data_IF_411471980329
#
_entry.id   IF_411471980329
#
_cell.length_a   1.000
_cell.length_b   1.000
_cell.length_c   1.000
_cell.angle_alpha   90.00
_cell.angle_beta   90.00
_cell.angle_gamma   90.00
#
_symmetry.space_group_name_H-M   'P 1'
#
loop_
_entity.id
_entity.type
_entity.pdbx_description
1 polymer ?
#
# COMPACT_ATOMS: atom_id res chain seq x y z
N UNK A 1 -23.06 -35.62 -54.63
CA UNK A 1 -22.43 -36.29 -55.17
C UNK A 1 -22.02 -37.60 -54.47
N UNK A 2 -21.84 -38.64 -55.05
CA UNK A 2 -21.53 -39.37 -55.31
C UNK A 2 -20.33 -40.66 -55.01
N UNK A 3 -20.66 -41.34 -54.92
CA UNK A 3 -19.98 -42.67 -54.09
C UNK A 3 -18.74 -43.46 -54.21
N UNK A 4 -17.76 -43.51 -53.37
CA UNK A 4 -17.41 -44.85 -54.24
C UNK A 4 -16.63 -45.83 -52.87
N UNK A 5 -17.75 -47.17 -52.70
CA UNK A 5 -17.27 -48.22 -52.82
C UNK A 5 -16.00 -49.21 -52.73
N UNK A 6 -16.18 -49.73 -51.36
CA UNK A 6 -15.81 -51.43 -51.38
C UNK A 6 -15.23 -52.08 -52.81
N UNK A 7 -14.25 -52.42 -52.64
CA UNK A 7 -13.79 -53.93 -53.17
C UNK A 7 -12.62 -54.69 -52.86
N UNK A 8 -12.93 -55.50 -51.71
CA UNK A 8 -13.07 -56.85 -51.99
C UNK A 8 -11.69 -57.48 -52.26
N UNK A 9 -10.95 -58.23 -51.81
CA UNK A 9 -10.60 -60.12 -51.38
C UNK A 9 -9.76 -60.58 -52.55
N UNK A 10 -8.49 -60.83 -51.80
CA UNK A 10 -7.85 -61.64 -51.93
C UNK A 10 -6.69 -61.93 -50.47
N UNK A 11 -7.62 -63.03 -49.63
CA UNK A 11 -7.21 -64.23 -49.69
C UNK A 11 -5.35 -65.07 -49.60
N UNK A 12 -4.81 -65.29 -48.82
CA UNK A 12 -4.33 -66.54 -48.30
C UNK A 12 -3.03 -65.88 -47.26
N UNK A 13 -3.33 -66.31 -46.12
CA UNK A 13 -2.56 -67.31 -45.54
C UNK A 13 -1.20 -67.66 -45.89
N UNK A 14 -0.53 -67.14 -44.55
CA UNK A 14 -0.26 -68.16 -43.55
C UNK A 14 1.22 -68.83 -43.68
N UNK A 15 1.86 -68.77 -42.60
CA UNK A 15 3.11 -69.47 -42.16
C UNK A 15 4.28 -68.80 -42.63
N UNK A 16 5.44 -69.05 -41.97
CA UNK A 16 6.98 -68.59 -41.91
C UNK A 16 7.09 -67.11 -41.65
N UNK A 17 7.01 -66.69 -40.75
CA UNK A 17 8.15 -67.09 -39.01
C UNK A 17 8.26 -66.57 -37.94
N UNK A 18 7.21 -67.94 -37.59
CA UNK A 18 7.40 -67.93 -35.67
C UNK A 18 8.66 -68.98 -35.98
N UNK A 19 9.47 -68.74 -34.47
CA UNK A 19 10.55 -68.98 -33.81
C UNK A 19 11.92 -68.73 -34.54
N UNK A 20 12.99 -68.37 -34.06
CA UNK A 20 14.05 -68.55 -33.36
C UNK A 20 14.27 -67.32 -33.16
N UNK A 21 14.62 -66.90 -32.06
CA UNK A 21 15.41 -65.34 -31.73
C UNK A 21 15.27 -65.27 -30.43
N UNK A 22 14.94 -66.09 -29.48
CA UNK A 22 14.93 -65.86 -28.10
C UNK A 22 16.30 -65.68 -27.67
N UNK A 23 16.91 -64.53 -27.30
CA UNK A 23 18.03 -64.20 -26.27
C UNK A 23 18.60 -63.25 -26.49
N UNK A 24 18.76 -62.23 -26.65
CA UNK A 24 19.99 -61.15 -26.38
C UNK A 24 19.17 -60.09 -25.55
N UNK A 25 19.27 -59.79 -24.28
CA UNK A 25 19.47 -58.52 -23.77
C UNK A 25 18.27 -57.99 -23.28
N UNK A 26 17.68 -58.81 -21.73
CA UNK A 26 16.95 -58.37 -20.97
C UNK A 26 17.78 -57.26 -20.28
N UNK A 27 19.42 -56.47 -20.10
CA UNK A 27 19.98 -55.34 -19.47
C UNK A 27 19.77 -54.00 -19.86
N UNK A 28 19.48 -53.91 -21.07
CA UNK A 28 19.25 -53.08 -21.88
C UNK A 28 17.84 -51.90 -21.46
N UNK A 29 16.94 -52.65 -21.34
CA UNK A 29 15.75 -52.07 -21.71
C UNK A 29 15.42 -52.11 -19.89
N UNK A 30 16.30 -52.53 -18.88
CA UNK A 30 16.08 -52.59 -17.42
C UNK A 30 16.86 -50.94 -16.78
N UNK A 31 17.87 -50.90 -17.82
CA UNK A 31 18.50 -49.76 -17.60
C UNK A 31 18.10 -48.37 -18.22
N UNK A 32 17.49 -48.58 -19.57
CA UNK A 32 16.59 -47.23 -20.20
C UNK A 32 15.15 -47.09 -18.58
N UNK A 33 14.27 -48.09 -18.44
CA UNK A 33 13.57 -47.68 -17.36
C UNK A 33 13.85 -46.67 -16.29
N UNK A 34 14.75 -47.58 -15.95
CA UNK A 34 15.29 -46.58 -13.94
C UNK A 34 16.19 -45.33 -14.75
N UNK A 35 16.94 -44.83 -15.74
CA UNK A 35 16.79 -44.13 -15.89
C UNK A 35 15.93 -42.73 -16.63
N UNK A 36 14.47 -42.86 -16.99
CA UNK A 36 13.81 -42.62 -17.27
C UNK A 36 13.37 -42.49 -15.96
N UNK A 37 12.78 -43.20 -15.03
CA UNK A 37 11.96 -42.94 -13.71
C UNK A 37 12.76 -42.27 -12.95
N UNK A 38 14.18 -41.95 -12.71
CA UNK A 38 15.10 -40.96 -12.21
C UNK A 38 15.63 -39.54 -12.60
N UNK A 39 14.65 -39.67 -13.99
CA UNK A 39 14.69 -37.70 -14.61
C UNK A 39 13.18 -37.39 -14.74
N UNK A 40 12.11 -38.55 -14.43
CA UNK A 40 11.25 -38.25 -14.41
C UNK A 40 10.65 -37.65 -12.23
N UNK A 41 11.13 -38.23 -11.56
CA UNK A 41 11.39 -37.78 -10.29
C UNK A 41 12.04 -36.81 -9.91
N UNK A 42 13.86 -36.37 -10.77
CA UNK A 42 14.18 -35.31 -10.74
C UNK A 42 13.37 -34.11 -11.13
N UNK A 43 12.56 -34.50 -12.67
CA UNK A 43 11.83 -32.95 -12.24
C UNK A 43 10.48 -33.20 -11.89
N UNK A 44 10.16 -33.70 -11.53
CA UNK A 44 8.95 -33.59 -10.19
C UNK A 44 9.75 -32.78 -9.15
N UNK A 45 10.88 -33.10 -8.41
CA UNK A 45 11.41 -32.15 -7.39
C UNK A 45 11.99 -30.48 -7.59
N UNK A 46 11.84 -30.67 -8.90
CA UNK A 46 12.52 -29.26 -9.70
C UNK A 46 11.50 -28.67 -10.04
N UNK A 47 10.15 -29.24 -9.88
CA UNK A 47 8.90 -28.39 -10.07
C UNK A 47 7.94 -27.81 -9.14
N UNK A 48 8.46 -28.52 -7.97
CA UNK A 48 8.19 -28.55 -6.87
C UNK A 48 9.00 -27.49 -5.80
N UNK A 49 9.93 -27.51 -6.03
CA UNK A 49 11.21 -26.62 -5.51
C UNK A 49 10.58 -25.33 -6.31
N UNK A 50 10.22 -25.12 -7.72
CA UNK A 50 10.14 -24.20 -8.26
C UNK A 50 8.91 -23.52 -7.58
N UNK A 51 7.90 -23.98 -7.71
CA UNK A 51 6.72 -24.11 -6.97
C UNK A 51 6.50 -23.13 -5.63
N UNK A 52 7.39 -23.70 -4.55
CA UNK A 52 7.36 -23.10 -3.52
C UNK A 52 8.39 -21.96 -3.45
N UNK A 53 9.26 -21.88 -4.42
CA UNK A 53 9.46 -20.56 -4.54
C UNK A 53 9.42 -19.47 -4.85
N UNK A 54 7.93 -19.60 -5.75
CA UNK A 54 7.08 -18.46 -6.30
C UNK A 54 5.81 -18.10 -5.02
N UNK A 55 5.78 -19.36 -4.51
CA UNK A 55 4.78 -19.18 -3.27
C UNK A 55 5.28 -17.78 -2.11
N UNK A 56 6.51 -18.48 -2.10
CA UNK A 56 7.51 -17.86 -0.91
C UNK A 56 7.62 -16.44 -1.20
N UNK A 57 7.96 -16.01 -2.39
CA UNK A 57 7.98 -14.74 -3.18
C UNK A 57 7.04 -14.04 -3.40
N UNK A 58 5.55 -14.39 -3.28
CA UNK A 58 4.48 -14.01 -3.81
C UNK A 58 3.91 -13.96 -2.33
N UNK A 59 4.22 -14.86 -1.38
CA UNK A 59 4.02 -14.78 0.29
C UNK A 59 5.08 -13.24 0.37
N UNK A 60 6.04 -13.08 0.50
CA UNK A 60 7.19 -11.89 0.86
C UNK A 60 6.33 -10.53 0.52
N UNK A 61 6.14 -10.79 -1.34
CA UNK A 61 5.53 -9.18 -1.63
C UNK A 61 3.95 -8.91 -1.03
N UNK A 62 3.41 -9.70 -0.72
CA UNK A 62 1.97 -9.55 0.18
C UNK A 62 2.32 -9.19 1.50
N UNK A 63 3.29 -9.30 2.44
CA UNK A 63 4.18 -9.08 3.58
C UNK A 63 4.12 -7.64 3.69
N UNK A 64 5.13 -7.46 2.44
CA UNK A 64 5.81 -6.19 1.74
C UNK A 64 4.78 -4.83 1.89
N UNK A 65 3.74 -5.45 0.83
CA UNK A 65 2.60 -4.61 0.29
C UNK A 65 1.89 -4.09 1.46
N UNK A 66 1.23 -5.39 2.62
CA UNK A 66 0.50 -5.07 3.69
C UNK A 66 1.18 -4.11 4.64
N UNK A 67 2.68 -4.32 4.83
CA UNK A 67 3.34 -3.42 5.44
C UNK A 67 3.52 -2.06 5.20
N UNK A 68 3.72 -1.79 4.05
CA UNK A 68 3.60 -0.19 2.92
C UNK A 68 1.98 0.24 3.33
N UNK A 69 0.87 -0.62 3.13
CA UNK A 69 0.17 -0.07 3.01
C UNK A 69 -0.69 0.54 4.83
N UNK A 70 -0.54 -0.68 5.85
CA UNK A 70 -0.19 0.31 7.27
C UNK A 70 0.62 1.25 7.91
N UNK A 71 1.93 1.32 6.69
CA UNK A 71 2.90 2.67 6.92
C UNK A 71 1.81 3.56 6.45
N UNK A 72 1.74 3.45 5.46
CA UNK A 72 0.83 4.65 4.63
C UNK A 72 -0.53 5.01 5.37
N UNK A 73 -1.16 4.25 5.74
CA UNK A 73 -2.18 4.44 6.53
C UNK A 73 -2.09 5.29 7.74
N UNK A 74 -0.88 4.34 8.75
CA UNK A 74 -0.45 5.22 9.89
C UNK A 74 -0.32 7.05 9.39
N UNK A 75 0.40 7.22 8.95
CA UNK A 75 0.90 8.61 7.79
C UNK A 75 -0.41 8.97 7.85
N UNK A 76 -1.07 8.71 6.60
CA UNK A 76 -2.49 9.46 6.79
C UNK A 76 -3.24 9.75 7.98
N UNK A 77 -3.43 8.77 8.79
CA UNK A 77 -4.18 9.45 10.28
C UNK A 77 -3.29 10.18 10.89
N UNK A 78 -1.95 10.00 11.07
CA UNK A 78 -1.24 11.08 11.66
C UNK A 78 -1.05 12.63 10.98
N UNK A 79 -1.71 12.68 9.53
CA UNK A 79 -1.80 14.20 9.05
C UNK A 79 -3.40 14.22 8.86
N UNK A 80 -4.07 13.55 10.13
CA UNK A 80 -5.48 13.88 9.51
C UNK A 80 -6.11 15.45 10.45
N UNK A 81 -4.94 15.44 11.31
CA UNK A 81 -5.66 16.85 12.09
C UNK A 81 -4.77 18.01 11.59
N UNK A 82 -3.49 17.99 11.37
CA UNK A 82 -3.28 19.13 9.79
C UNK A 82 -4.42 19.29 9.10
N UNK A 83 -4.55 18.41 8.12
CA UNK A 83 -5.57 18.82 7.47
C UNK A 83 -7.27 19.28 7.97
N UNK A 84 -7.49 18.74 9.00
CA UNK A 84 -8.63 19.11 9.52
C UNK A 84 -8.53 20.80 10.29
N UNK A 85 -7.40 21.22 10.54
CA UNK A 85 -7.50 22.32 10.77
C UNK A 85 -6.80 22.82 10.06
N UNK A 86 -6.00 22.86 9.45
CA UNK A 86 -6.28 23.92 7.88
C UNK A 86 -7.13 24.28 7.30
N UNK A 87 -8.32 22.95 6.98
CA UNK A 87 -9.62 23.07 6.52
C UNK A 87 -10.69 24.37 7.27
N UNK A 88 -10.12 24.30 8.70
CA UNK A 88 -10.84 25.02 9.73
C UNK A 88 -10.48 27.13 9.00
N UNK A 89 -8.88 26.46 9.16
CA UNK A 89 -7.89 28.15 9.01
C UNK A 89 -8.57 28.82 7.50
N UNK A 90 -9.07 27.91 6.83
CA UNK A 90 -9.28 28.40 5.15
C UNK A 90 -11.04 29.06 5.46
N UNK A 91 -11.65 27.69 6.08
CA UNK A 91 -12.98 28.45 5.94
C UNK A 91 -13.34 29.70 6.92
N UNK A 92 -12.52 29.81 7.89
CA UNK A 92 -12.74 30.87 8.48
C UNK A 92 -11.78 32.57 7.70
N UNK A 93 -10.93 32.61 7.12
CA UNK A 93 -9.91 33.84 7.00
C UNK A 93 -10.95 33.49 5.47
N UNK A 94 -11.64 32.84 4.70
CA UNK A 94 -12.69 33.00 3.18
C UNK A 94 -13.62 33.35 3.30
N UNK A 95 -14.10 33.36 4.95
CA UNK A 95 -16.05 33.47 5.16
C UNK A 95 -16.37 35.29 4.92
N UNK A 96 -17.49 34.98 3.97
CA UNK A 96 -18.07 36.14 3.59
C UNK A 96 -19.02 36.13 4.60
N UNK A 97 -19.65 35.83 5.73
CA UNK A 97 -20.65 35.84 6.92
C UNK A 97 -20.19 35.35 8.02
N UNK A 98 -20.21 36.33 8.74
CA UNK A 98 -19.58 36.53 10.28
C UNK A 98 -20.45 34.88 11.31
N UNK A 99 -21.66 35.03 10.69
CA UNK A 99 -22.56 34.04 11.56
C UNK A 99 -21.62 32.44 11.15
N UNK A 100 -20.94 32.41 9.62
CA UNK A 100 -20.37 31.23 9.42
C UNK A 100 -19.09 31.27 10.03
N UNK A 101 -18.32 32.20 9.90
CA UNK A 101 -17.08 32.00 10.86
C UNK A 101 -16.87 32.18 12.26
N UNK A 102 -17.99 32.70 12.95
CA UNK A 102 -18.08 31.92 14.09
C UNK A 102 -18.17 30.69 14.70
N UNK A 103 -19.30 29.93 13.72
CA UNK A 103 -19.46 28.16 13.71
C UNK A 103 -18.09 27.91 13.21
N UNK A 104 -17.46 28.18 12.63
CA UNK A 104 -16.38 27.49 11.98
C UNK A 104 -15.55 27.87 12.97
N UNK A 105 -15.53 28.75 13.74
CA UNK A 105 -13.97 28.88 15.09
C UNK A 105 -14.88 28.15 15.86
N UNK A 106 -15.54 27.88 16.58
CA UNK A 106 -16.42 27.06 18.24
C UNK A 106 -15.88 25.42 17.37
N UNK A 107 -16.19 25.24 16.45
CA UNK A 107 -15.97 23.95 15.71
C UNK A 107 -14.30 23.77 15.70
N UNK A 108 -13.55 24.64 15.33
CA UNK A 108 -12.03 24.12 15.36
C UNK A 108 -11.96 24.30 16.63
N UNK A 109 -12.25 24.96 17.64
CA UNK A 109 -11.56 24.96 19.04
C UNK A 109 -11.82 23.81 19.74
N UNK A 110 -13.12 23.25 19.46
CA UNK A 110 -13.13 21.75 20.09
C UNK A 110 -12.00 20.62 19.42
N UNK A 111 -10.94 21.09 18.34
CA UNK A 111 -9.93 20.33 18.58
C UNK A 111 -8.81 20.49 19.67
N UNK A 112 -9.28 21.53 20.22
CA UNK A 112 -7.75 21.80 21.09
C UNK A 112 -8.17 21.25 22.79
N UNK A 113 -7.14 21.30 23.56
CA UNK A 113 -7.58 21.53 25.03
C UNK A 113 -7.87 22.39 25.84
N UNK A 114 -7.72 23.40 25.17
CA UNK A 114 -8.31 24.82 25.55
C UNK A 114 -8.45 25.86 24.60
N UNK A 115 -9.31 26.65 24.61
CA UNK A 115 -9.07 28.27 23.60
C UNK A 115 -8.04 28.75 23.70
N UNK A 116 -7.10 28.61 25.36
CA UNK A 116 -6.10 29.16 25.79
C UNK A 116 -4.75 28.42 25.10
N UNK A 117 -4.91 27.35 24.39
CA UNK A 117 -3.62 26.33 23.86
C UNK A 117 -2.84 27.41 23.25
N UNK A 118 -1.11 27.58 23.27
CA UNK A 118 -0.75 28.81 22.81
C UNK A 118 -0.24 28.10 21.65
N UNK A 119 -0.40 29.85 20.50
CA UNK A 119 0.01 29.36 19.33
C UNK A 119 1.47 30.24 18.84
N UNK A 120 2.38 29.36 18.33
CA UNK A 120 3.90 29.96 18.33
C UNK A 120 3.88 30.25 16.66
N UNK A 121 4.45 31.82 16.38
CA UNK A 121 4.60 31.95 15.01
C UNK A 121 5.92 31.86 14.90
N UNK A 122 6.22 31.61 13.77
CA UNK A 122 7.99 31.23 13.39
C UNK A 122 8.29 32.50 12.49
N UNK A 123 9.24 33.58 13.04
CA UNK A 123 9.32 35.06 12.15
C UNK A 123 10.56 33.99 11.72
N UNK A 124 11.91 33.76 11.91
CA UNK A 124 13.18 33.48 11.22
C UNK A 124 13.44 32.10 12.11
N UNK A 125 14.45 31.29 11.25
CA UNK A 125 15.24 30.55 11.83
C UNK A 125 16.59 30.06 11.10
N UNK A 126 17.22 30.66 12.13
CA UNK A 126 18.87 30.64 11.47
C UNK A 126 19.57 29.51 12.56
N UNK A 127 20.42 29.15 11.78
CA UNK A 127 21.44 27.72 12.38
C UNK A 127 20.48 26.52 13.58
N UNK A 128 19.16 26.33 13.22
CA UNK A 128 18.20 25.73 14.07
C UNK A 128 17.92 25.87 15.10
N UNK A 129 17.99 27.67 15.17
CA UNK A 129 17.01 28.53 16.33
C UNK A 129 16.08 29.19 15.78
N UNK A 130 15.09 29.00 16.50
CA UNK A 130 13.89 29.58 15.70
C UNK A 130 13.60 30.74 16.96
N UNK A 131 13.10 32.02 15.97
CA UNK A 131 12.34 33.15 16.49
C UNK A 131 10.78 32.88 16.50
N UNK A 132 10.54 33.81 17.50
CA UNK A 132 9.24 33.61 17.68
C UNK A 132 8.48 34.98 17.42
N UNK A 133 7.06 34.84 17.15
CA UNK A 133 6.62 36.34 17.19
C UNK A 133 6.34 36.32 18.70
N UNK A 134 5.50 37.45 18.96
CA UNK A 134 4.66 37.77 20.10
C UNK A 134 3.99 36.25 20.71
N UNK A 135 3.78 35.53 21.84
CA UNK A 135 2.90 34.55 22.34
C UNK A 135 1.32 35.23 21.70
N UNK A 136 0.49 34.30 21.23
CA UNK A 136 -0.42 33.90 21.22
C UNK A 136 -1.50 33.23 21.39
N UNK A 137 -3.09 33.02 22.16
CA UNK A 137 -3.18 31.88 21.77
C UNK A 137 -4.59 31.56 20.46
N UNK A 138 -4.87 30.32 21.13
CA UNK A 138 -5.58 29.78 19.35
C UNK A 138 -6.76 30.11 18.99
N UNK A 139 -7.73 30.69 20.37
CA UNK A 139 -8.84 32.16 20.51
C UNK A 139 -8.59 32.92 19.65
N UNK A 140 -7.38 33.48 20.31
CA UNK A 140 -6.93 34.77 19.54
C UNK A 140 -6.74 35.04 18.18
N UNK A 141 -5.95 33.77 17.62
CA UNK A 141 -5.70 33.10 16.81
C UNK A 141 -6.38 33.34 15.69
N UNK A 142 -7.36 32.69 16.28
CA UNK A 142 -9.12 32.18 14.88
C UNK A 142 -9.91 33.43 15.33
N UNK A 143 -9.68 34.50 15.57
CA UNK A 143 -10.55 35.44 15.70
C UNK A 143 -9.90 36.51 14.90
N UNK A 144 -8.14 36.61 14.88
CA UNK A 144 -7.43 37.19 14.16
C UNK A 144 -7.94 36.59 12.55
N UNK A 145 -7.58 35.72 12.59
CA UNK A 145 -7.65 35.18 11.08
C UNK A 145 -9.37 35.52 10.33
N UNK A 146 -9.96 35.29 11.13
CA UNK A 146 -11.25 36.21 10.48
C UNK A 146 -11.44 37.40 10.17
N UNK A 147 -10.97 38.22 10.97
CA UNK A 147 -10.49 39.73 10.97
C UNK A 147 -9.85 40.08 9.41
N UNK A 148 -9.20 39.45 9.34
CA UNK A 148 -7.89 39.36 8.71
C UNK A 148 -8.61 38.70 7.19
N UNK A 149 -9.31 38.14 7.05
CA UNK A 149 -9.92 37.46 6.18
C UNK A 149 -8.70 36.53 5.14
N UNK A 150 -7.64 36.31 5.79
CA UNK A 150 -6.87 36.20 4.97
C UNK A 150 -6.04 35.13 6.10
N UNK A 151 -5.33 33.64 5.18
CA UNK A 151 -4.45 32.74 6.52
C UNK A 151 -3.14 32.88 5.21
N UNK A 152 -2.27 33.36 6.25
CA UNK A 152 -1.43 33.87 6.30
C UNK A 152 0.29 32.96 6.39
N UNK A 153 -0.22 32.13 7.62
CA UNK A 153 -0.06 30.80 7.82
C UNK A 153 -0.15 29.59 7.85
N UNK A 154 0.97 28.93 7.60
CA UNK A 154 0.55 27.23 7.38
C UNK A 154 0.86 26.94 8.91
N UNK A 155 0.59 25.30 9.37
CA UNK A 155 0.48 24.77 10.29
C UNK A 155 2.01 24.09 10.20
N UNK A 156 2.96 24.32 10.81
CA UNK A 156 4.17 23.60 10.86
C UNK A 156 4.29 22.17 11.63
N UNK A 157 3.72 22.32 12.90
CA UNK A 157 3.92 21.68 14.34
C UNK A 157 2.26 21.36 15.35
N UNK A 158 2.07 20.18 15.52
CA UNK A 158 1.26 20.14 16.39
C UNK A 158 1.88 19.22 17.84
N UNK A 159 1.15 19.86 18.99
CA UNK A 159 1.64 19.09 20.18
C UNK A 159 -0.07 18.42 20.51
N UNK A 160 0.44 17.07 21.33
CA UNK A 160 -1.42 17.07 21.33
C UNK A 160 -1.22 15.93 22.82
N UNK A 161 -2.29 16.07 23.64
CA UNK A 161 -2.04 15.61 24.87
C UNK A 161 -2.74 14.33 24.50
N UNK A 162 -2.87 13.48 25.59
CA UNK A 162 -3.37 11.69 26.15
C UNK A 162 -4.48 11.69 25.43
N UNK A 163 -5.51 12.58 25.46
CA UNK A 163 -6.58 12.58 24.72
C UNK A 163 -6.82 12.57 23.16
N UNK A 164 -5.92 13.09 22.50
CA UNK A 164 -5.34 13.46 21.02
C UNK A 164 -6.10 14.95 20.64
N UNK A 165 -5.95 15.73 21.49
CA UNK A 165 -6.37 17.30 22.06
C UNK A 165 -5.45 18.48 21.71
N UNK A 166 -5.54 19.28 20.45
CA UNK A 166 -4.13 19.81 20.50
C UNK A 166 -3.85 20.91 21.54
N UNK A 167 -2.24 20.95 21.98
CA UNK A 167 -2.38 21.52 23.37
C UNK A 167 -0.71 22.57 23.32
N UNK A 168 -0.22 22.77 21.94
CA UNK A 168 0.20 23.76 20.76
C UNK A 168 0.24 23.41 19.66
N UNK A 169 0.30 24.52 19.06
CA UNK A 169 0.46 25.19 17.32
C UNK A 169 1.23 26.05 17.00
N UNK A 170 2.43 25.22 16.25
CA UNK A 170 3.42 26.11 15.64
C UNK A 170 2.78 26.15 14.13
N UNK A 171 3.36 27.78 14.02
CA UNK A 171 2.80 28.09 12.46
C UNK A 171 4.13 28.58 11.69
N UNK A 172 4.00 28.94 10.65
CA UNK A 172 5.19 29.44 9.70
C UNK A 172 4.35 30.09 8.84
N UNK A 173 4.81 31.27 8.27
CA UNK A 173 4.48 32.04 7.38
C UNK A 173 4.47 31.13 6.04
N UNK A 174 3.56 31.83 5.18
CA UNK A 174 3.13 31.05 4.06
C UNK A 174 4.11 31.74 3.00
#
# INVERSE_FOLDING_TARGET
MVSNRFSRRVSMWALIIMLMGAGVSCKSKKAAMDATDAAAEKAKMEQEAALRQQQEEEARKKLEMEEQARKEEARRKADEPYRKLENYFSAISSSNNLASANSSIKEALSLFASKDTPVLIVISEEGGQKDYDRPTTIGEYLNYLKDQKKNMNKINQLQFDSSGKITEVELVKN
#
